data_IF_431572299393
#
_entry.id   IF_431572299393
#
_cell.length_a   1.000
_cell.length_b   1.000
_cell.length_c   1.000
_cell.angle_alpha   90.00
_cell.angle_beta   90.00
_cell.angle_gamma   90.00
#
_symmetry.space_group_name_H-M   'P 1'
#
loop_
_entity.id
_entity.type
_entity.pdbx_description
1 polymer ?
#
# COMPACT_ATOMS: atom_id res chain seq x y z
N UNK A 1 -58.56 -49.61 3.16
CA UNK A 1 -58.44 -48.85 4.06
C UNK A 1 -57.25 -49.34 4.49
N UNK A 2 -55.90 -48.43 4.45
CA UNK A 2 -55.74 -46.65 4.74
C UNK A 2 -55.30 -45.96 3.46
N UNK A 3 -55.38 -45.01 3.25
CA UNK A 3 -54.90 -44.13 2.51
C UNK A 3 -53.77 -43.16 3.21
N UNK A 4 -52.98 -43.21 2.51
CA UNK A 4 -51.64 -41.54 2.79
C UNK A 4 -51.83 -41.07 1.81
N UNK A 5 -53.05 -40.02 1.11
CA UNK A 5 -52.60 -38.68 0.68
C UNK A 5 -51.89 -37.64 1.59
N UNK A 6 -50.92 -36.83 0.30
CA UNK A 6 -50.57 -35.37 0.92
C UNK A 6 -48.95 -35.46 1.50
N UNK A 7 -48.08 -35.15 0.99
CA UNK A 7 -47.25 -34.28 1.05
C UNK A 7 -46.15 -34.07 -0.21
N UNK A 8 -47.02 -33.88 -0.98
CA UNK A 8 -46.82 -32.16 -2.17
C UNK A 8 -46.36 -31.60 -1.41
N UNK A 9 -45.19 -31.39 -0.73
CA UNK A 9 -44.85 -30.02 0.67
C UNK A 9 -43.89 -29.23 -0.41
N UNK A 10 -44.52 -28.45 -1.00
CA UNK A 10 -44.44 -26.83 -0.97
C UNK A 10 -43.04 -26.49 -1.74
N UNK A 11 -42.17 -26.18 -3.09
CA UNK A 11 -41.35 -25.17 -3.21
C UNK A 11 -41.30 -24.46 -2.25
N UNK A 12 -40.26 -24.62 -1.28
CA UNK A 12 -39.46 -23.13 -0.89
C UNK A 12 -38.39 -22.39 -1.88
N UNK A 13 -38.95 -21.27 -3.01
CA UNK A 13 -37.94 -21.49 -3.46
C UNK A 13 -36.92 -20.29 -2.85
N UNK A 14 -35.80 -21.07 -2.29
CA UNK A 14 -34.58 -20.71 -1.30
C UNK A 14 -33.92 -19.57 -2.00
N UNK A 15 -34.61 -18.53 -2.20
CA UNK A 15 -34.14 -17.17 -2.58
C UNK A 15 -34.08 -16.55 -1.06
N UNK A 16 -32.81 -16.85 -0.52
CA UNK A 16 -32.20 -16.13 0.65
C UNK A 16 -31.54 -15.01 0.19
N UNK A 17 -32.67 -13.63 0.65
CA UNK A 17 -32.81 -12.39 -0.29
C UNK A 17 -31.34 -12.33 -0.46
N UNK A 18 -31.09 -11.73 -1.66
CA UNK A 18 -29.26 -11.23 -2.17
C UNK A 18 -28.94 -9.86 -1.38
N UNK A 19 -30.30 -9.23 -0.71
CA UNK A 19 -29.44 -8.12 0.15
C UNK A 19 -29.04 -8.72 1.10
N UNK A 20 -29.79 -9.62 2.23
CA UNK A 20 -29.08 -10.18 3.74
C UNK A 20 -27.65 -10.56 3.18
N UNK A 21 -27.28 -11.51 2.73
CA UNK A 21 -25.53 -11.91 2.10
C UNK A 21 -24.70 -10.43 1.59
N UNK A 22 -25.24 -9.71 1.27
CA UNK A 22 -24.63 -8.46 0.58
C UNK A 22 -24.35 -7.55 2.24
N UNK A 23 -25.39 -7.34 2.59
CA UNK A 23 -25.04 -6.44 4.11
C UNK A 23 -24.14 -6.86 4.91
N UNK A 24 -24.09 -8.42 5.10
CA UNK A 24 -23.39 -9.12 5.69
C UNK A 24 -21.48 -9.14 5.47
N UNK A 25 -21.80 -9.40 4.22
CA UNK A 25 -19.72 -9.14 3.23
C UNK A 25 -19.50 -7.47 4.10
N UNK A 26 -20.38 -6.55 3.38
CA UNK A 26 -20.26 -5.38 3.53
C UNK A 26 -20.09 -4.83 4.96
N UNK A 27 -20.16 -5.92 6.56
CA UNK A 27 -20.29 -5.28 8.05
C UNK A 27 -18.89 -6.03 7.99
N UNK A 28 -18.92 -7.32 7.70
CA UNK A 28 -17.57 -8.41 7.62
C UNK A 28 -16.02 -7.13 6.73
N UNK A 29 -16.59 -6.60 5.53
CA UNK A 29 -15.43 -5.33 5.28
C UNK A 29 -15.43 -4.20 6.09
N UNK A 30 -16.72 -3.85 6.21
CA UNK A 30 -16.49 -3.07 7.78
C UNK A 30 -15.26 -3.59 9.26
N UNK A 31 -15.57 -4.16 9.47
CA UNK A 31 -14.87 -4.95 10.54
C UNK A 31 -13.48 -5.03 10.31
N UNK A 32 -13.40 -5.67 9.20
CA UNK A 32 -11.77 -6.00 8.63
C UNK A 32 -11.08 -4.66 8.34
N UNK A 33 -11.71 -3.93 7.85
CA UNK A 33 -10.78 -2.17 7.72
C UNK A 33 -11.03 -1.73 8.81
N UNK A 34 -11.53 -1.97 10.36
CA UNK A 34 -11.02 -1.38 11.06
C UNK A 34 -9.97 -2.00 12.16
N UNK A 35 -10.11 -3.24 12.20
CA UNK A 35 -9.18 -4.26 12.62
C UNK A 35 -7.33 -3.78 11.49
N UNK A 36 -7.04 -3.45 10.72
CA UNK A 36 -6.32 -3.30 9.82
C UNK A 36 -5.66 -1.62 10.50
N UNK A 37 -6.50 -1.11 10.08
CA UNK A 37 -6.26 0.41 10.83
C UNK A 37 -6.16 0.15 12.30
N UNK A 38 -6.26 -0.18 13.12
CA UNK A 38 -5.63 -0.57 14.71
C UNK A 38 -4.63 -1.36 14.38
N UNK A 39 -4.13 -1.87 13.99
CA UNK A 39 -3.23 -3.04 13.59
C UNK A 39 -1.76 -1.81 12.47
N UNK A 40 -2.02 -1.16 12.02
CA UNK A 40 -1.47 -0.22 11.27
C UNK A 40 -0.86 0.80 12.28
N UNK A 41 -2.04 1.39 12.99
CA UNK A 41 -1.74 2.30 14.22
C UNK A 41 -0.88 1.64 14.99
N UNK A 42 -0.60 0.53 15.83
CA UNK A 42 -0.05 -0.34 16.20
C UNK A 42 1.37 -0.52 15.75
N UNK A 43 1.38 -0.38 14.56
CA UNK A 43 2.92 -0.67 13.54
C UNK A 43 3.37 0.87 13.89
N UNK A 44 2.61 1.99 13.80
CA UNK A 44 3.04 3.45 13.80
C UNK A 44 3.88 3.45 15.47
N UNK A 45 3.38 3.11 16.18
CA UNK A 45 3.81 3.29 17.68
C UNK A 45 5.22 3.22 17.65
N UNK A 46 6.26 3.53 18.19
CA UNK A 46 7.91 3.34 18.94
C UNK A 46 8.92 2.74 17.44
N UNK A 47 7.78 3.71 16.33
CA UNK A 47 9.10 3.42 15.11
C UNK A 47 10.51 4.29 15.59
N UNK A 48 11.79 3.37 15.73
CA UNK A 48 12.94 3.99 15.41
C UNK A 48 13.93 3.79 14.53
N UNK A 49 14.49 4.08 13.93
CA UNK A 49 15.64 3.63 13.09
C UNK A 49 15.98 2.29 13.28
N UNK A 50 16.46 2.19 14.47
CA UNK A 50 17.11 0.61 14.53
C UNK A 50 16.06 -0.86 14.55
N UNK A 51 14.73 -0.11 14.83
CA UNK A 51 13.68 -1.09 14.61
C UNK A 51 12.85 -1.16 13.05
N UNK A 52 12.99 0.09 12.35
CA UNK A 52 12.37 0.23 10.98
C UNK A 52 12.78 -1.51 10.47
N UNK A 53 13.79 -2.04 9.81
CA UNK A 53 13.46 -2.82 9.01
C UNK A 53 12.55 -4.45 10.19
N UNK A 54 12.14 -4.22 10.92
CA UNK A 54 11.62 -5.23 11.22
C UNK A 54 10.38 -4.49 10.64
N UNK A 55 9.80 -3.39 11.37
CA UNK A 55 9.37 -2.90 11.15
C UNK A 55 7.87 -2.99 9.87
N UNK A 56 9.30 -2.91 8.67
CA UNK A 56 8.69 -3.15 7.53
C UNK A 56 8.11 -4.13 7.10
N UNK A 57 8.78 -4.90 7.43
CA UNK A 57 8.35 -6.43 7.13
C UNK A 57 6.96 -7.16 7.90
N UNK A 58 7.01 -6.34 9.27
CA UNK A 58 5.62 -6.38 9.70
C UNK A 58 4.30 -5.45 9.01
N UNK A 59 4.96 -4.98 8.47
CA UNK A 59 4.12 -3.99 7.85
C UNK A 59 3.89 -4.32 6.45
N UNK A 60 4.59 -4.47 5.38
CA UNK A 60 4.68 -5.43 4.16
C UNK A 60 3.52 -6.94 4.44
N UNK A 61 4.11 -7.42 5.65
CA UNK A 61 3.13 -8.74 5.51
C UNK A 61 1.46 -8.70 6.05
N UNK A 62 1.17 -7.11 6.99
CA UNK A 62 -0.46 -6.76 6.91
C UNK A 62 -0.71 -5.79 5.52
N UNK A 63 0.09 -5.53 4.57
CA UNK A 63 -0.52 -5.16 3.55
C UNK A 63 -0.76 -6.37 2.82
N UNK A 64 -0.15 -7.24 2.64
CA UNK A 64 -0.52 -8.70 1.79
C UNK A 64 -1.44 -9.29 2.79
N UNK A 65 -1.69 -9.57 3.93
CA UNK A 65 -2.89 -10.12 4.32
C UNK A 65 -4.09 -9.36 4.43
N UNK A 66 -4.40 -7.87 4.54
CA UNK A 66 -5.20 -6.95 4.51
C UNK A 66 -5.67 -7.12 2.70
N UNK A 67 -4.92 -6.43 1.70
CA UNK A 67 -5.61 -6.78 0.35
C UNK A 67 -5.66 -8.28 0.52
N UNK A 68 -5.35 -9.09 0.23
CA UNK A 68 -5.79 -10.39 0.68
C UNK A 68 -7.05 -10.63 0.54
N UNK A 69 -7.60 -10.50 1.83
CA UNK A 69 -9.10 -10.35 2.45
C UNK A 69 -9.84 -9.38 2.04
N UNK A 70 -9.13 -7.94 1.59
CA UNK A 70 -10.63 -7.22 1.08
C UNK A 70 -10.96 -7.46 -0.47
N UNK A 71 -9.86 -8.20 -0.86
CA UNK A 71 -10.05 -8.79 -2.39
C UNK A 71 -10.59 -9.94 -2.55
N UNK A 72 -10.87 -11.12 -0.89
CA UNK A 72 -11.55 -11.75 -1.25
C UNK A 72 -10.91 -13.00 -1.91
N UNK A 73 -9.22 -13.53 -1.40
CA UNK A 73 -8.48 -14.35 -2.34
C UNK A 73 -8.09 -15.17 -1.50
N UNK A 74 -8.26 -16.34 -1.36
CA UNK A 74 -7.80 -17.24 -0.63
C UNK A 74 -6.26 -18.34 -0.99
N UNK A 75 -5.70 -17.66 -1.92
CA UNK A 75 -4.37 -18.04 -2.39
C UNK A 75 -3.47 -16.80 -1.81
N UNK A 76 -2.02 -16.95 -1.80
CA UNK A 76 -1.08 -16.33 -1.77
C UNK A 76 -0.70 -16.03 -3.07
N UNK A 77 -0.49 -14.68 -2.88
CA UNK A 77 -0.44 -13.82 -4.36
C UNK A 77 1.04 -12.58 -4.22
N UNK A 78 1.33 -12.36 -5.19
CA UNK A 78 2.45 -10.97 -5.19
C UNK A 78 1.87 -9.57 -5.44
N UNK A 79 2.09 -8.75 -5.14
CA UNK A 79 1.51 -7.35 -5.50
C UNK A 79 0.98 -7.38 -6.70
N UNK A 80 1.93 -7.72 -7.69
CA UNK A 80 1.35 -7.72 -9.04
C UNK A 80 0.20 -8.30 -9.54
N UNK A 81 0.05 -9.04 -8.91
CA UNK A 81 -1.14 -10.57 -8.95
C UNK A 81 -2.81 -9.32 -7.71
N UNK A 82 -2.19 -9.07 -6.86
CA UNK A 82 -3.36 -8.24 -6.23
C UNK A 82 -3.74 -7.60 -7.09
N UNK A 83 -3.01 -6.26 -7.98
CA UNK A 83 -3.24 -5.46 -9.38
C UNK A 83 -3.93 -5.76 -10.01
N UNK A 84 -3.92 -7.19 -10.66
CA UNK A 84 -4.52 -7.35 -11.37
C UNK A 84 -6.04 -7.80 -10.63
N UNK A 85 -6.60 -8.01 -9.98
CA UNK A 85 -7.55 -8.80 -9.32
C UNK A 85 -8.48 -7.57 -8.52
N UNK A 86 -7.49 -6.67 -8.77
CA UNK A 86 -8.55 -5.18 -8.94
C UNK A 86 -8.94 -5.29 -9.74
N UNK A 87 -8.55 -5.15 -10.95
CA UNK A 87 -9.27 -4.99 -12.50
C UNK A 87 -11.06 -5.10 -12.35
N UNK A 88 -10.98 -6.42 -11.52
CA UNK A 88 -12.45 -7.37 -11.68
C UNK A 88 -13.28 -6.99 -10.36
N UNK A 89 -12.71 -6.30 -9.59
CA UNK A 89 -13.36 -5.41 -8.67
C UNK A 89 -14.29 -4.34 -8.97
N UNK A 90 -15.32 -4.18 -8.28
CA UNK A 90 -16.18 -2.85 -8.50
C UNK A 90 -15.40 -2.09 -7.26
N UNK A 91 -14.74 -1.20 -7.54
CA UNK A 91 -13.66 -0.06 -7.12
C UNK A 91 -14.21 0.66 -7.78
N UNK A 92 -14.26 2.42 -6.90
CA UNK A 92 -13.74 3.15 -7.93
C UNK A 92 -12.61 3.45 -8.57
N UNK A 93 -12.59 3.74 -9.99
CA UNK A 93 -11.44 3.92 -10.77
C UNK A 93 -10.20 4.02 -10.84
N UNK A 94 -10.77 5.99 -10.05
CA UNK A 94 -9.28 6.75 -9.65
C UNK A 94 -8.46 5.54 -8.08
N UNK A 95 -9.39 5.13 -7.27
CA UNK A 95 -9.09 4.75 -6.22
C UNK A 95 -8.23 3.08 -6.53
N UNK A 96 -8.67 2.40 -7.34
CA UNK A 96 -8.02 1.32 -7.97
C UNK A 96 -6.74 1.76 -8.62
N UNK A 97 -6.34 2.83 -9.62
CA UNK A 97 -5.43 3.00 -9.94
C UNK A 97 -4.28 3.34 -8.69
N UNK A 98 -5.21 4.61 -7.79
CA UNK A 98 -4.31 4.52 -6.47
C UNK A 98 -3.79 3.50 -5.83
N UNK A 99 -4.52 2.23 -5.90
CA UNK A 99 -3.79 0.76 -5.05
C UNK A 99 -2.54 0.61 -5.56
N UNK A 100 -3.18 0.57 -7.19
CA UNK A 100 -2.16 -0.46 -8.08
C UNK A 100 -0.49 0.48 -8.04
N UNK A 101 -0.81 1.55 -7.90
CA UNK A 101 0.49 2.71 -8.18
C UNK A 101 1.11 2.01 -6.30
N UNK A 102 0.72 2.03 -5.47
CA UNK A 102 0.87 2.01 -4.36
C UNK A 102 1.63 0.23 -3.85
N UNK A 103 0.87 -0.43 -4.88
CA UNK A 103 1.11 -1.93 -4.27
C UNK A 103 2.64 -1.96 -5.43
N UNK A 104 3.03 -1.31 -6.38
CA UNK A 104 3.66 -1.32 -7.13
C UNK A 104 5.03 -0.78 -6.80
N UNK A 105 4.93 0.80 -5.58
CA UNK A 105 5.52 1.26 -5.28
C UNK A 105 6.14 0.31 -4.20
N UNK A 106 5.62 -0.15 -3.41
CA UNK A 106 6.08 -1.11 -2.38
C UNK A 106 6.81 -2.89 -3.05
N UNK A 107 6.50 -3.02 -3.81
CA UNK A 107 6.84 -4.52 -4.74
C UNK A 107 8.49 -3.67 -5.11
N UNK A 108 8.64 -2.56 -5.37
CA UNK A 108 9.94 -2.19 -5.62
C UNK A 108 10.45 -2.16 -4.14
N UNK A 109 10.14 -1.43 -3.11
CA UNK A 109 10.88 -1.54 -2.04
C UNK A 109 11.47 -2.95 -1.49
N UNK A 110 10.40 -4.03 -1.29
CA UNK A 110 10.05 -4.88 -0.57
C UNK A 110 11.52 -6.00 -1.21
N UNK A 111 11.09 -5.76 -2.86
CA UNK A 111 12.05 -6.95 -3.02
C UNK A 111 13.34 -6.43 -3.21
N UNK A 112 13.56 -5.02 -3.13
CA UNK A 112 15.25 -4.41 -3.06
C UNK A 112 15.22 -4.08 -2.20
N UNK A 113 14.58 -4.81 -0.23
CA UNK A 113 14.72 -4.43 0.84
C UNK A 113 16.73 -4.98 0.85
N UNK A 114 17.13 -5.74 0.82
CA UNK A 114 18.75 -6.09 1.56
C UNK A 114 19.58 -5.26 0.17
N UNK A 115 18.98 -4.25 -0.91
CA UNK A 115 20.00 -3.19 -1.65
C UNK A 115 19.20 -1.87 -1.47
N UNK A 116 17.91 -1.53 -0.87
CA UNK A 116 17.04 -0.60 -1.14
C UNK A 116 18.03 0.44 -0.36
N UNK A 117 18.72 0.47 0.73
CA UNK A 117 19.64 1.06 1.66
C UNK A 117 20.82 1.43 0.82
N UNK A 118 21.35 1.01 0.02
CA UNK A 118 22.35 0.81 -0.43
C UNK A 118 22.05 1.64 -2.00
N UNK A 119 21.45 1.96 -2.28
CA UNK A 119 20.93 2.80 -3.31
C UNK A 119 20.42 3.96 -2.91
N UNK A 120 19.41 3.90 -1.94
CA UNK A 120 19.54 4.95 -0.91
C UNK A 120 20.25 6.02 -0.21
N UNK A 121 21.22 5.50 -0.06
CA UNK A 121 22.68 5.75 0.51
C UNK A 121 23.93 6.17 -0.48
N UNK A 122 23.32 5.68 -1.50
CA UNK A 122 24.70 5.78 -3.06
C UNK A 122 23.59 7.12 -3.46
N UNK A 123 22.48 7.31 -4.05
CA UNK A 123 21.52 8.34 -4.07
C UNK A 123 22.12 9.71 -3.58
N UNK A 124 22.00 9.26 -2.20
CA UNK A 124 22.36 10.55 -1.50
C UNK A 124 23.40 11.21 -1.25
N UNK A 125 25.11 10.06 -1.60
CA UNK A 125 25.80 10.24 -1.68
C UNK A 125 26.46 10.99 -3.15
N UNK A 126 25.62 10.73 -4.01
CA UNK A 126 25.37 11.36 -5.28
C UNK A 126 24.75 12.61 -5.14
N UNK A 127 23.92 13.05 -4.63
CA UNK A 127 23.39 14.64 -4.15
C UNK A 127 24.34 15.35 -3.71
N UNK A 128 25.08 14.60 -2.39
CA UNK A 128 25.99 15.52 -1.35
C UNK A 128 27.42 15.98 -2.42
N UNK A 129 27.49 15.20 -3.48
CA UNK A 129 28.57 15.01 -4.61
C UNK A 129 28.61 16.02 -5.08
N UNK A 130 27.35 16.13 -6.03
CA UNK A 130 26.72 17.31 -6.80
C UNK A 130 26.86 18.27 -6.02
N UNK A 131 26.26 18.75 -4.80
CA UNK A 131 25.66 19.88 -3.80
C UNK A 131 27.78 20.65 -3.86
N UNK A 132 28.16 19.69 -3.37
CA UNK A 132 29.95 20.07 -2.89
C UNK A 132 30.57 20.37 -4.42
N UNK A 133 30.29 19.44 -5.42
CA UNK A 133 30.66 20.05 -7.04
C UNK A 133 29.94 21.75 -7.21
N UNK A 134 28.34 21.96 -7.00
CA UNK A 134 28.17 23.24 -7.51
C UNK A 134 28.49 24.31 -6.47
N UNK A 135 28.88 24.27 -5.13
CA UNK A 135 29.06 25.21 -4.31
C UNK A 135 30.65 25.35 -4.83
N UNK A 136 31.40 24.92 -5.13
CA UNK A 136 32.47 24.85 -5.77
C UNK A 136 32.73 25.31 -7.11
N UNK A 137 32.03 25.54 -7.51
CA UNK A 137 31.64 26.15 -8.97
C UNK A 137 31.52 27.77 -8.60
N UNK A 138 30.51 27.74 -7.74
CA UNK A 138 29.97 29.46 -7.45
C UNK A 138 31.06 30.21 -6.65
N UNK A 139 31.90 29.06 -5.74
CA UNK A 139 33.34 29.55 -5.43
C UNK A 139 33.91 29.91 -6.01
N UNK A 140 34.31 29.47 -7.41
CA UNK A 140 35.25 30.14 -8.40
C UNK A 140 34.89 30.92 -9.11
N UNK A 141 33.55 31.25 -8.60
CA UNK A 141 32.77 32.34 -9.66
C UNK A 141 32.33 32.00 -11.29
N UNK A 142 32.11 30.86 -11.38
CA UNK A 142 31.38 30.34 -12.61
C UNK A 142 30.07 30.43 -12.64
N UNK A 143 29.29 31.01 -13.29
CA UNK A 143 27.94 30.87 -13.33
C UNK A 143 27.31 29.04 -13.55
N UNK A 144 26.35 28.75 -12.64
CA UNK A 144 25.94 27.67 -12.99
C UNK A 144 24.62 28.03 -13.42
N UNK A 145 24.75 27.05 -14.54
CA UNK A 145 23.20 27.17 -15.92
C UNK A 145 21.86 26.83 -15.06
N UNK A 146 21.07 27.82 -15.35
CA UNK A 146 19.65 27.34 -14.81
C UNK A 146 19.25 25.91 -15.53
N UNK A 147 19.65 25.10 -15.90
CA UNK A 147 19.94 23.71 -16.06
C UNK A 147 19.69 23.04 -15.11
N UNK A 148 21.19 23.51 -14.52
CA UNK A 148 22.25 22.75 -13.94
C UNK A 148 21.19 22.89 -12.07
N UNK A 149 20.46 24.02 -12.37
CA UNK A 149 19.95 24.40 -10.86
C UNK A 149 18.48 23.88 -10.83
N UNK A 150 18.01 23.51 -11.81
CA UNK A 150 16.36 22.52 -12.33
C UNK A 150 16.28 21.41 -12.38
N UNK A 151 17.91 20.54 -12.86
CA UNK A 151 18.08 19.62 -12.15
C UNK A 151 17.71 19.16 -11.02
N UNK A 152 18.64 20.07 -10.43
CA UNK A 152 18.92 19.96 -8.70
C UNK A 152 17.64 20.23 -7.87
N UNK A 153 16.72 21.15 -7.79
CA UNK A 153 15.33 21.53 -7.61
C UNK A 153 14.76 20.01 -7.93
N UNK A 154 14.57 19.44 -8.69
CA UNK A 154 14.01 18.21 -9.35
C UNK A 154 14.34 17.12 -8.36
N UNK A 155 15.71 16.88 -7.91
CA UNK A 155 16.62 15.97 -7.17
C UNK A 155 15.75 16.24 -5.70
N UNK A 156 16.10 17.32 -5.23
CA UNK A 156 15.63 18.34 -3.87
C UNK A 156 13.93 17.86 -4.18
N UNK A 157 13.26 18.28 -4.76
CA UNK A 157 11.47 18.27 -4.59
C UNK A 157 11.15 16.74 -4.37
N UNK A 158 11.69 15.82 -5.00
CA UNK A 158 11.60 14.74 -4.54
C UNK A 158 11.55 14.39 -3.00
N UNK A 159 10.49 14.46 -2.21
CA UNK A 159 10.40 14.27 -1.30
C UNK A 159 11.59 13.98 -0.46
N UNK A 160 12.06 14.57 0.89
CA UNK A 160 13.37 13.71 1.17
C UNK A 160 13.15 13.05 2.38
N UNK A 161 12.45 11.49 2.05
CA UNK A 161 13.04 10.17 3.10
C UNK A 161 14.43 10.72 3.51
N UNK A 162 14.17 11.16 4.09
CA UNK A 162 15.83 11.54 5.39
C UNK A 162 15.94 10.20 6.09
N UNK A 163 15.43 8.96 6.30
CA UNK A 163 15.63 8.24 7.11
C UNK A 163 14.84 7.36 6.91
N UNK A 164 14.67 5.40 7.21
CA UNK A 164 14.14 4.58 7.09
C UNK A 164 12.39 4.45 8.16
N UNK A 165 12.64 4.91 8.81
CA UNK A 165 11.62 5.28 9.80
C UNK A 165 10.72 6.47 8.71
N UNK A 166 10.94 7.93 8.64
CA UNK A 166 10.41 8.69 7.30
C UNK A 166 9.07 8.16 6.59
N UNK A 167 10.36 6.98 6.02
CA UNK A 167 9.59 5.96 4.86
C UNK A 167 8.80 4.89 5.12
N UNK A 168 9.09 4.45 6.30
CA UNK A 168 8.13 3.59 7.00
C UNK A 168 6.68 4.42 7.20
N UNK A 169 6.79 5.37 7.54
CA UNK A 169 5.84 6.36 8.04
C UNK A 169 4.62 6.77 6.88
N UNK A 170 5.53 7.16 5.89
CA UNK A 170 5.11 7.32 4.96
C UNK A 170 4.02 6.75 4.10
N UNK A 171 4.53 5.03 3.90
CA UNK A 171 3.64 3.95 3.58
C UNK A 171 2.27 3.65 4.50
N UNK A 172 3.05 4.12 5.74
CA UNK A 172 1.76 4.00 6.68
C UNK A 172 0.29 4.60 6.83
N UNK A 173 0.74 6.07 6.22
CA UNK A 173 -0.10 6.98 6.11
C UNK A 173 -0.68 7.01 4.75
N UNK A 174 0.30 6.53 3.74
CA UNK A 174 -0.65 6.11 2.40
C UNK A 174 -1.58 4.78 2.32
N UNK A 175 -1.29 4.22 2.73
CA UNK A 175 -1.98 2.95 3.36
C UNK A 175 -3.10 2.92 3.70
N UNK A 176 -3.02 3.76 4.91
CA UNK A 176 -4.16 4.04 5.49
C UNK A 176 -5.49 5.09 5.42
N UNK A 177 -5.28 5.86 4.14
CA UNK A 177 -5.70 6.68 3.78
C UNK A 177 -6.25 5.84 2.33
N UNK A 178 -5.72 4.75 1.97
CA UNK A 178 -6.33 4.23 0.62
C UNK A 178 -7.67 2.96 1.03
N UNK A 179 -6.78 2.29 2.52
CA UNK A 179 -8.46 1.76 3.37
C UNK A 179 -9.18 2.03 4.21
N UNK A 180 -9.10 3.61 4.14
CA UNK A 180 -10.90 3.79 4.15
C UNK A 180 -11.19 4.25 3.08
N UNK A 181 -10.54 5.14 2.16
CA UNK A 181 -11.27 5.01 0.91
C UNK A 181 -12.05 3.70 0.26
N UNK A 182 -11.15 2.44 0.70
CA UNK A 182 -11.75 1.43 -0.04
C UNK A 182 -13.11 1.13 0.42
N UNK A 183 -14.03 0.71 -0.46
CA UNK A 183 -15.55 0.67 -0.28
C UNK A 183 -15.63 -0.83 -0.33
#
# INVERSE_FOLDING_TARGET
>A
MVSFSSLIGKFVDSKKPKKKKRDEKRQLTLELKREYLDRINNLRFDVTEENADQKFREFYALVHQSMKHLLDLDYECTYDEMAHELDQKDINRELKYEIKAFLKDLETVEYDFPGFMKELTKKKTIKKELEKYVRALEKRGRITSEELRGKLELLITQEEIRSKKDLLLLYIDKFCRLLKDFK
#
